data_IF_474650973361
#
_entry.id   IF_474650973361
#
_cell.length_a   1.000
_cell.length_b   1.000
_cell.length_c   1.000
_cell.angle_alpha   90.00
_cell.angle_beta   90.00
_cell.angle_gamma   90.00
#
_symmetry.space_group_name_H-M   'P 1'
#
loop_
_entity.id
_entity.type
_entity.pdbx_description
1 polymer ?
#
# COMPACT_ATOMS: atom_id res chain seq x y z
N UNK A 1 18.38 1.00 7.59
CA UNK A 1 18.16 1.83 6.81
C UNK A 1 17.09 2.23 6.99
N UNK A 2 16.82 2.80 6.50
CA UNK A 2 15.57 3.16 6.03
C UNK A 2 15.62 4.36 5.31
N UNK A 3 16.34 4.57 4.26
CA UNK A 3 16.14 5.52 3.74
C UNK A 3 16.10 5.61 2.20
N UNK A 4 14.98 4.65 1.85
CA UNK A 4 14.52 4.25 0.45
C UNK A 4 14.05 5.46 0.08
N UNK A 5 12.83 5.97 0.50
CA UNK A 5 12.75 6.72 0.05
C UNK A 5 13.19 8.20 -1.01
N UNK A 6 14.35 8.38 -1.09
CA UNK A 6 14.66 9.15 -1.59
C UNK A 6 15.72 8.89 -3.19
N UNK A 7 15.37 7.54 -2.81
CA UNK A 7 15.70 6.84 -3.88
C UNK A 7 14.93 7.05 -5.46
N UNK A 8 15.75 7.25 -6.18
CA UNK A 8 15.52 7.75 -7.60
C UNK A 8 14.85 6.36 -8.27
N UNK A 9 13.49 6.54 -8.79
CA UNK A 9 13.39 5.97 -9.62
C UNK A 9 12.31 5.18 -9.05
N UNK A 10 11.76 5.03 -7.23
CA UNK A 10 10.78 4.65 -6.52
C UNK A 10 9.82 4.77 -6.77
N UNK A 11 8.46 4.25 -6.94
CA UNK A 11 7.04 4.53 -7.17
C UNK A 11 6.54 3.90 -5.92
N UNK A 12 5.69 4.79 -5.87
CA UNK A 12 4.96 4.42 -4.10
C UNK A 12 3.60 5.32 -4.47
N UNK A 13 2.55 3.86 -4.59
CA UNK A 13 0.89 3.90 -4.60
C UNK A 13 0.65 4.00 -3.11
N UNK A 14 -0.35 5.09 -3.30
CA UNK A 14 -1.20 5.36 -2.12
C UNK A 14 -2.72 5.09 -2.39
N UNK A 15 -3.23 4.29 -1.81
CA UNK A 15 -4.64 4.16 -2.20
C UNK A 15 -5.28 4.07 -0.96
N UNK A 16 -6.50 5.06 -0.89
CA UNK A 16 -7.18 5.42 0.15
C UNK A 16 -8.89 4.47 -0.16
N UNK A 17 -9.19 3.49 0.98
CA UNK A 17 -10.17 3.21 1.06
C UNK A 17 -10.90 4.18 2.04
N UNK A 18 -12.75 4.42 1.43
CA UNK A 18 -13.57 4.90 2.23
C UNK A 18 -14.48 3.67 2.50
N UNK A 19 -14.89 3.33 3.83
CA UNK A 19 -15.60 1.31 4.00
C UNK A 19 -16.34 2.31 5.26
N UNK A 20 -17.43 1.20 5.17
CA UNK A 20 -18.27 1.29 6.17
C UNK A 20 -17.47 0.83 7.67
N UNK A 21 -17.88 1.49 8.68
CA UNK A 21 -17.06 1.18 9.91
C UNK A 21 -17.01 -0.20 10.37
N UNK A 22 -18.67 -0.88 9.92
CA UNK A 22 -18.47 -2.41 10.71
C UNK A 22 -17.32 -3.06 9.17
N UNK A 23 -17.19 -3.03 8.67
CA UNK A 23 -16.34 -3.27 7.81
C UNK A 23 -15.14 -3.00 7.39
N UNK A 24 -14.53 -2.01 8.10
CA UNK A 24 -13.46 -1.59 8.21
C UNK A 24 -12.51 -2.78 8.69
N UNK A 25 -12.79 -3.46 9.56
CA UNK A 25 -11.12 -4.45 9.87
C UNK A 25 -11.41 -5.66 8.79
N UNK A 26 -12.30 -5.65 8.12
CA UNK A 26 -12.76 -7.01 7.11
C UNK A 26 -12.03 -6.30 6.17
N UNK A 27 -11.57 -5.24 5.76
CA UNK A 27 -10.85 -4.60 4.65
C UNK A 27 -9.79 -4.44 5.25
N UNK A 28 -8.92 -4.31 5.95
CA UNK A 28 -7.64 -4.52 6.68
C UNK A 28 -7.26 -5.83 6.82
N UNK A 29 -7.72 -6.69 7.02
CA UNK A 29 -7.39 -8.39 7.00
C UNK A 29 -7.45 -8.64 5.70
N UNK A 30 -8.10 -8.06 4.59
CA UNK A 30 -8.25 -8.43 3.09
C UNK A 30 -6.64 -7.76 2.64
N UNK A 31 -6.27 -6.32 3.16
CA UNK A 31 -5.30 -5.77 2.09
C UNK A 31 -4.18 -6.47 2.83
N UNK A 32 -4.02 -6.86 4.15
CA UNK A 32 -2.45 -7.83 4.81
C UNK A 32 -2.81 -8.84 4.22
N UNK A 33 -3.38 -9.77 3.55
CA UNK A 33 -3.49 -11.03 2.53
C UNK A 33 -2.58 -10.26 1.66
N UNK A 34 -3.61 -9.13 0.91
CA UNK A 34 -2.90 -9.05 -0.36
C UNK A 34 -1.70 -8.13 -0.40
N UNK A 35 -1.09 -7.73 0.72
CA UNK A 35 0.40 -7.15 0.59
C UNK A 35 1.14 -8.49 0.51
N UNK A 36 1.04 -9.86 1.93
CA UNK A 36 1.68 -10.82 1.61
C UNK A 36 1.73 -11.71 0.65
N UNK A 37 0.65 -11.76 -0.54
CA UNK A 37 0.72 -11.97 -2.33
C UNK A 37 1.35 -10.50 -2.98
N UNK A 38 1.35 -9.82 -3.12
CA UNK A 38 2.18 -8.48 -3.54
C UNK A 38 3.67 -9.00 -3.62
N UNK A 39 4.28 -9.10 -2.13
CA UNK A 39 5.72 -8.68 -2.04
C UNK A 39 6.45 -10.02 -2.54
N UNK A 40 5.64 -11.58 -2.92
CA UNK A 40 6.33 -12.49 -3.69
C UNK A 40 6.43 -12.23 -5.66
N UNK A 41 6.74 -10.56 -5.52
CA UNK A 41 6.18 -10.24 -7.13
C UNK A 41 8.16 -9.37 -7.03
N UNK A 42 9.14 -10.06 -7.78
CA UNK A 42 10.05 -9.11 -7.79
C UNK A 42 9.79 -7.40 -8.11
N UNK A 43 10.82 -6.86 -7.36
CA UNK A 43 10.43 -4.96 -7.09
C UNK A 43 9.58 -4.62 -5.97
N UNK A 44 9.06 -5.63 -5.58
CA UNK A 44 8.69 -4.63 -4.58
C UNK A 44 8.89 -4.62 -3.22
N UNK A 45 9.01 -3.44 -2.77
CA UNK A 45 10.11 -3.44 -1.68
C UNK A 45 9.41 -3.08 -0.15
N UNK A 46 8.29 -2.53 -0.19
CA UNK A 46 7.59 -2.18 1.03
C UNK A 46 5.95 -1.88 1.19
N UNK A 47 5.03 -1.92 2.32
CA UNK A 47 4.00 -1.97 2.19
C UNK A 47 3.48 -1.22 3.96
N UNK A 48 2.69 -0.72 3.87
CA UNK A 48 1.73 -0.08 5.39
C UNK A 48 0.60 0.20 4.68
N UNK A 49 -0.38 -0.24 5.94
CA UNK A 49 -1.56 -0.21 5.99
C UNK A 49 -2.16 0.19 7.61
N UNK A 50 -3.03 1.07 7.15
CA UNK A 50 -3.44 2.06 8.23
C UNK A 50 -4.90 2.23 8.17
N UNK A 51 -5.15 2.04 9.52
CA UNK A 51 -6.62 2.81 9.53
C UNK A 51 -7.02 3.61 10.52
N UNK A 52 -8.35 4.52 9.94
CA UNK A 52 -8.90 5.53 10.53
C UNK A 52 -9.14 5.34 12.08
N UNK A 53 -8.94 6.20 13.03
CA UNK A 53 -9.57 6.22 14.41
C UNK A 53 -11.18 5.93 14.23
N UNK A 54 -11.44 6.96 13.31
CA UNK A 54 -13.01 7.23 13.35
C UNK A 54 -13.94 5.90 12.36
N UNK A 55 -12.91 5.08 11.66
CA UNK A 55 -13.60 3.76 11.55
C UNK A 55 -14.17 4.06 10.21
N UNK A 56 -13.85 5.06 9.41
CA UNK A 56 -13.94 4.91 7.98
C UNK A 56 -13.21 5.29 6.73
N UNK A 57 -11.91 5.07 7.01
CA UNK A 57 -11.18 4.96 6.00
C UNK A 57 -9.65 3.70 6.12
N UNK A 58 -9.59 3.07 5.27
CA UNK A 58 -8.14 2.07 5.55
C UNK A 58 -6.95 2.86 4.27
N UNK A 59 -5.99 2.96 4.59
CA UNK A 59 -4.72 3.57 3.24
C UNK A 59 -3.77 2.74 3.32
N UNK A 60 -3.65 1.92 1.95
CA UNK A 60 -2.50 1.33 1.81
C UNK A 60 -1.27 1.96 1.38
N UNK A 61 -0.31 1.69 1.63
CA UNK A 61 1.10 2.70 0.89
C UNK A 61 2.04 1.68 0.58
N UNK A 62 2.38 1.36 -0.39
CA UNK A 62 3.22 0.32 -1.23
C UNK A 62 4.18 1.42 -1.55
N UNK A 63 5.45 0.85 -1.95
CA UNK A 63 6.51 1.01 -2.43
C UNK A 63 7.11 -0.11 -3.46
N UNK A 64 7.19 0.47 -4.36
CA UNK A 64 8.03 -0.31 -5.56
C UNK A 64 9.33 0.12 -5.96
N UNK A 65 10.28 -0.83 -6.75
CA UNK A 65 11.54 -0.16 -7.35
C UNK A 65 11.64 0.37 -8.47
N UNK A 66 10.42 0.52 -9.36
CA UNK A 66 10.22 0.85 -10.88
C UNK A 66 8.86 0.77 -10.99
N UNK A 67 8.34 1.51 -12.13
CA UNK A 67 6.56 1.32 -12.42
C UNK A 67 6.51 0.23 -13.34
N UNK A 68 7.43 -0.44 -13.97
CA UNK A 68 7.29 -2.38 -14.60
C UNK A 68 6.81 -3.25 -13.59
N UNK A 69 7.76 -3.14 -12.10
CA UNK A 69 7.59 -3.68 -11.06
C UNK A 69 6.27 -3.23 -10.24
N UNK A 70 5.84 -2.69 -10.54
CA UNK A 70 4.53 -2.01 -9.65
C UNK A 70 3.70 -2.48 -10.57
N UNK A 71 3.95 -2.34 -11.96
CA UNK A 71 2.69 -2.84 -13.15
C UNK A 71 2.63 -4.70 -12.96
N UNK A 72 3.77 -5.48 -12.68
CA UNK A 72 3.80 -6.29 -12.63
C UNK A 72 3.29 -6.83 -11.15
N UNK A 73 3.53 -6.51 -10.27
CA UNK A 73 2.27 -6.29 -8.83
C UNK A 73 0.53 -6.17 -9.35
N UNK A 74 0.64 -5.73 -9.88
CA UNK A 74 -1.18 -5.31 -10.12
C UNK A 74 -1.80 -6.50 -11.01
N UNK A 75 -0.78 -7.06 -12.15
CA UNK A 75 -1.29 -7.86 -13.04
C UNK A 75 -1.35 -8.96 -11.81
N UNK A 76 -0.87 -9.37 -10.78
CA UNK A 76 -0.32 -10.26 -10.34
C UNK A 76 -1.52 -10.68 -9.52
N UNK A 77 -1.99 -9.06 -8.95
CA UNK A 77 -3.11 -9.48 -7.65
C UNK A 77 -4.38 -9.23 -8.44
N UNK A 78 -4.41 -9.13 -9.52
CA UNK A 78 -5.81 -8.83 -10.46
C UNK A 78 -6.01 -10.10 -10.57
N UNK A 79 -4.65 -10.80 -10.98
CA UNK A 79 -5.27 -12.37 -11.44
C UNK A 79 -5.53 -13.02 -11.06
N UNK A 80 -5.45 -13.08 -9.54
CA UNK A 80 -5.70 -12.99 -8.19
C UNK A 80 -6.73 -13.05 -7.23
N UNK A 81 -7.44 -12.40 -8.00
CA UNK A 81 -8.73 -11.85 -7.56
C UNK A 81 -9.02 -10.98 -6.28
N UNK A 82 -7.64 -10.06 -6.16
CA UNK A 82 -7.16 -9.48 -4.77
C UNK A 82 -7.90 -8.01 -4.90
N UNK A 83 -7.45 -7.91 -5.95
CA UNK A 83 -8.17 -6.18 -6.19
C UNK A 83 -9.58 -6.53 -6.15
N UNK A 84 -10.47 -7.15 -6.75
CA UNK A 84 -11.50 -7.13 -7.32
C UNK A 84 -12.04 -7.60 -5.34
N UNK A 85 -11.76 -7.90 -4.71
CA UNK A 85 -12.38 -8.40 -3.42
C UNK A 85 -12.50 -7.39 -2.73
N UNK A 86 -10.73 -6.29 -2.53
CA UNK A 86 -10.93 -5.24 -1.74
C UNK A 86 -11.74 -4.12 -2.51
N UNK A 87 -12.18 -3.92 -3.42
CA UNK A 87 -13.17 -2.87 -3.80
C UNK A 87 -14.68 -3.56 -3.40
N UNK A 88 -14.90 -4.53 -3.75
CA UNK A 88 -16.38 -5.05 -3.25
C UNK A 88 -16.50 -4.51 -1.24
N UNK A 89 -15.16 -4.47 -0.51
CA UNK A 89 -15.59 -4.16 0.88
C UNK A 89 -15.22 -2.41 0.63
N UNK A 90 -14.66 -1.75 -0.32
CA UNK A 90 -14.62 -0.35 0.22
C UNK A 90 -14.10 -0.04 -0.76
N UNK A 91 -14.99 1.54 -1.34
CA UNK A 91 -14.18 2.34 -2.62
C UNK A 91 -12.96 2.74 -2.32
N UNK A 92 -12.17 3.23 -3.32
CA UNK A 92 -10.77 3.48 -3.48
C UNK A 92 -10.61 4.70 -4.54
N UNK A 93 -9.51 5.33 -3.55
CA UNK A 93 -9.48 6.39 -4.03
C UNK A 93 -7.72 6.17 -4.45
N UNK A 94 -7.63 5.84 -5.92
CA UNK A 94 -5.59 5.24 -5.80
C UNK A 94 -4.82 6.32 -6.13
N UNK A 95 -3.40 6.19 -6.00
CA UNK A 95 -2.80 7.44 -6.52
C UNK A 95 -1.22 7.09 -6.29
N UNK A 96 -0.45 7.47 -7.51
CA UNK A 96 0.94 7.30 -7.96
C UNK A 96 1.69 8.59 -7.77
N UNK A 97 2.68 8.42 -6.81
CA UNK A 97 3.71 9.11 -6.38
C UNK A 97 4.98 9.02 -5.98
N UNK A 98 5.99 10.11 -5.99
CA UNK A 98 7.30 9.85 -5.55
C UNK A 98 7.70 10.69 -4.67
N UNK A 99 8.33 10.59 -3.48
CA UNK A 99 9.06 11.21 -2.50
C UNK A 99 9.68 12.14 -2.87
N UNK A 100 9.39 13.26 -2.27
CA UNK A 100 9.98 14.00 -2.82
C UNK A 100 11.31 15.45 -1.32
N UNK A 101 10.32 14.63 -0.17
CA UNK A 101 11.50 15.00 0.72
C UNK A 101 11.27 13.94 2.04
N UNK A 102 12.18 13.92 3.06
CA UNK A 102 12.16 12.98 3.97
C UNK A 102 12.77 13.50 4.91
N UNK A 103 12.37 14.16 6.17
CA UNK A 103 12.91 14.22 7.26
C UNK A 103 12.52 12.99 8.63
N UNK A 104 13.37 13.01 9.36
CA UNK A 104 13.14 11.38 10.75
C UNK A 104 13.90 12.01 11.66
N UNK A 105 13.92 12.16 12.75
CA UNK A 105 13.95 12.62 14.17
C UNK A 105 14.95 11.03 14.57
N UNK A 106 16.19 11.33 15.43
CA UNK A 106 16.70 10.14 15.35
C UNK A 106 15.89 9.10 16.20
N UNK A 107 15.20 9.54 17.06
CA UNK A 107 13.87 8.51 17.84
C UNK A 107 13.72 8.04 16.86
N UNK A 108 12.82 8.64 15.65
CA UNK A 108 12.38 7.98 14.69
C UNK A 108 12.95 6.78 13.64
N UNK A 109 14.04 6.73 13.78
CA UNK A 109 14.98 5.92 13.18
C UNK A 109 14.73 4.75 13.73
N UNK A 110 14.79 4.45 14.94
CA UNK A 110 14.84 3.42 15.84
C UNK A 110 13.58 2.70 16.03
N UNK A 111 12.82 3.26 15.61
CA UNK A 111 11.15 1.95 15.08
C UNK A 111 10.73 1.69 14.08
#
# INVERSE_FOLDING_TARGET
>A
MAAIPSRKGVVVHINVFTVAPEKQQLLVDSLIETVNEARKVPGWLSARVHRSYDGTRVVNYVQYESQEAAQAVLRHLAAGGYLKRNTELGTVAPGQYEVVYTLDSVAGLQT
#
